data_IF_067615456082
#
_entry.id   IF_067615456082
#
_cell.length_a   1.000
_cell.length_b   1.000
_cell.length_c   1.000
_cell.angle_alpha   90.00
_cell.angle_beta   90.00
_cell.angle_gamma   90.00
#
_symmetry.space_group_name_H-M   'P 1'
#
loop_
_entity.id
_entity.type
_entity.pdbx_description
1 polymer ?
#
# COMPACT_ATOMS: atom_id res chain seq x y z
N UNK A 1 -22.96 -30.10 -18.96
CA UNK A 1 -23.86 -29.49 -18.18
C UNK A 1 -23.67 -30.37 -16.63
N UNK A 2 -23.16 -29.49 -15.93
CA UNK A 2 -22.97 -30.02 -14.01
C UNK A 2 -23.15 -28.62 -13.66
N UNK A 3 -23.81 -28.58 -12.31
CA UNK A 3 -24.97 -27.97 -11.92
C UNK A 3 -23.86 -27.32 -11.24
N UNK A 4 -24.20 -25.97 -11.00
CA UNK A 4 -24.25 -24.76 -10.11
C UNK A 4 -24.73 -24.54 -9.11
N UNK A 5 -24.38 -25.27 -7.94
CA UNK A 5 -24.84 -25.09 -6.43
C UNK A 5 -24.77 -23.94 -5.75
N UNK A 6 -25.85 -23.28 -6.53
CA UNK A 6 -25.80 -21.94 -5.32
C UNK A 6 -26.26 -21.56 -4.17
N UNK A 7 -25.19 -21.96 -3.05
CA UNK A 7 -25.68 -21.25 -1.56
C UNK A 7 -26.28 -20.00 -1.31
N UNK A 8 -27.29 -19.72 -0.70
CA UNK A 8 -27.57 -18.51 -0.76
C UNK A 8 -26.66 -17.98 0.96
N UNK A 9 -25.98 -17.09 1.01
CA UNK A 9 -25.12 -16.94 2.19
C UNK A 9 -25.99 -15.29 2.73
N UNK A 10 -26.36 -15.79 3.89
CA UNK A 10 -27.17 -14.86 4.63
C UNK A 10 -26.40 -14.40 5.85
N UNK A 11 -25.93 -13.26 5.28
CA UNK A 11 -25.12 -12.42 5.73
C UNK A 11 -25.88 -12.13 7.55
N UNK A 12 -25.77 -12.26 8.66
CA UNK A 12 -26.40 -11.42 9.56
C UNK A 12 -24.85 -10.87 10.03
N UNK A 13 -24.98 -9.87 11.19
CA UNK A 13 -23.94 -9.02 11.83
C UNK A 13 -23.39 -9.94 13.33
N UNK A 14 -22.28 -10.31 13.50
CA UNK A 14 -21.50 -11.43 14.23
C UNK A 14 -21.26 -12.82 13.17
N UNK A 15 -21.86 -13.06 12.21
CA UNK A 15 -21.56 -14.58 11.03
C UNK A 15 -19.60 -14.31 10.92
N UNK A 16 -19.26 -15.83 11.12
CA UNK A 16 -18.40 -15.90 10.40
C UNK A 16 -17.99 -16.21 9.05
N UNK A 17 -17.32 -15.67 8.25
CA UNK A 17 -17.47 -15.69 6.73
C UNK A 17 -15.25 -15.91 6.65
N UNK A 18 -15.60 -16.51 5.78
CA UNK A 18 -14.14 -17.26 4.78
C UNK A 18 -13.62 -16.17 3.63
N UNK A 19 -12.45 -15.42 3.97
CA UNK A 19 -11.69 -15.22 2.61
C UNK A 19 -10.50 -15.77 2.52
N UNK A 20 -10.36 -16.69 1.20
CA UNK A 20 -9.29 -17.74 1.12
C UNK A 20 -9.07 -18.56 2.41
N UNK A 21 -8.10 -18.88 3.14
CA UNK A 21 -7.66 -19.48 3.78
C UNK A 21 -8.01 -18.80 5.90
N UNK A 22 -8.36 -17.37 6.02
CA UNK A 22 -8.84 -16.81 6.47
C UNK A 22 -9.74 -16.63 7.32
N UNK A 23 -10.07 -16.75 8.28
CA UNK A 23 -11.41 -16.59 8.94
C UNK A 23 -11.42 -14.83 9.24
N UNK A 24 -13.07 -14.57 9.21
CA UNK A 24 -13.48 -13.05 9.25
C UNK A 24 -14.65 -12.96 9.96
N UNK A 25 -15.00 -12.49 10.90
CA UNK A 25 -16.43 -11.76 11.66
C UNK A 25 -16.67 -10.88 11.30
N UNK A 26 -17.92 -10.73 10.43
CA UNK A 26 -18.84 -9.53 9.97
C UNK A 26 -18.95 -8.72 11.16
N UNK A 27 -18.47 -7.72 11.31
CA UNK A 27 -18.90 -6.74 12.82
C UNK A 27 -20.21 -5.79 11.91
N UNK A 28 -20.22 -5.10 10.54
CA UNK A 28 -21.26 -4.76 9.59
C UNK A 28 -21.72 -4.52 8.39
N UNK A 29 -22.48 -4.92 7.92
CA UNK A 29 -22.73 -4.19 6.61
C UNK A 29 -23.31 -3.12 5.82
N UNK A 30 -21.82 -2.54 5.06
CA UNK A 30 -22.13 -1.39 4.39
C UNK A 30 -22.91 -0.97 3.71
N UNK A 31 -23.32 -1.66 2.27
CA UNK A 31 -24.11 -1.91 1.80
C UNK A 31 -24.06 -3.66 1.04
N UNK A 32 -24.93 -3.48 -0.10
CA UNK A 32 -24.76 -4.66 -0.90
C UNK A 32 -23.57 -5.37 -1.89
N UNK A 33 -22.71 -4.99 -1.95
CA UNK A 33 -21.21 -4.86 -1.81
C UNK A 33 -20.38 -5.11 -1.38
N UNK A 34 -20.44 -4.66 -0.05
CA UNK A 34 -19.22 -4.55 1.02
C UNK A 34 -19.83 -4.85 2.63
N UNK A 35 -18.70 -5.45 3.23
CA UNK A 35 -19.03 -5.54 4.63
C UNK A 35 -17.47 -5.33 5.36
N UNK A 36 -17.59 -5.05 6.74
CA UNK A 36 -16.93 -4.73 7.74
C UNK A 36 -16.52 -6.15 8.17
N UNK A 37 -15.50 -6.58 8.34
CA UNK A 37 -15.44 -7.27 8.91
C UNK A 37 -13.88 -7.67 10.09
N UNK A 38 -13.80 -8.19 10.84
CA UNK A 38 -12.75 -8.45 12.09
C UNK A 38 -11.68 -9.65 11.41
N UNK A 39 -10.56 -9.50 11.05
CA UNK A 39 -9.79 -10.95 11.23
C UNK A 39 -9.61 -12.10 12.85
N UNK A 40 -10.31 -12.66 12.78
CA UNK A 40 -10.45 -13.35 14.29
C UNK A 40 -8.95 -13.57 14.54
N UNK A 41 -7.70 -13.87 13.88
CA UNK A 41 -6.44 -14.36 14.75
C UNK A 41 -5.79 -12.70 14.57
N UNK A 42 -6.00 -11.81 13.86
CA UNK A 42 -4.91 -10.79 14.01
C UNK A 42 -5.53 -9.93 14.43
N UNK A 43 -7.19 -9.82 14.60
CA UNK A 43 -7.58 -8.34 15.03
C UNK A 43 -7.57 -7.19 14.47
N UNK A 44 -7.64 -7.29 13.08
CA UNK A 44 -7.47 -6.47 11.89
C UNK A 44 -8.90 -6.43 11.48
N UNK A 45 -9.27 -4.96 11.41
CA UNK A 45 -10.43 -4.68 10.88
C UNK A 45 -10.62 -4.45 9.36
N UNK A 46 -11.11 -5.17 8.53
CA UNK A 46 -10.92 -5.14 7.01
C UNK A 46 -12.17 -4.94 6.20
N UNK A 47 -12.64 -4.06 5.46
CA UNK A 47 -13.68 -4.04 4.24
C UNK A 47 -13.58 -5.08 3.24
N UNK A 48 -14.14 -5.92 3.03
CA UNK A 48 -14.39 -7.36 2.41
C UNK A 48 -15.49 -7.17 0.94
N UNK A 49 -15.34 -7.63 0.10
CA UNK A 49 -16.57 -7.68 -0.70
C UNK A 49 -17.20 -8.94 -0.63
N UNK A 50 -18.78 -9.02 -0.75
CA UNK A 50 -19.80 -9.61 -0.19
C UNK A 50 -19.29 -11.16 -1.38
N UNK A 51 -19.11 -10.89 -2.54
CA UNK A 51 -18.69 -12.10 -3.87
C UNK A 51 -17.43 -12.74 -3.21
N UNK A 52 -16.71 -12.27 -2.66
CA UNK A 52 -15.30 -12.68 -1.93
C UNK A 52 -15.58 -13.63 -1.01
N UNK A 53 -16.23 -13.52 -0.32
CA UNK A 53 -16.44 -14.41 1.18
C UNK A 53 -17.12 -16.00 1.00
N UNK A 54 -16.80 -16.36 1.36
CA UNK A 54 -17.49 -18.58 1.15
C UNK A 54 -17.64 -18.54 2.72
N UNK A 55 -18.60 -19.57 2.97
CA UNK A 55 -19.33 -19.82 4.15
C UNK A 55 -18.31 -20.77 4.62
N UNK A 56 -17.82 -21.83 4.25
CA UNK A 56 -16.57 -22.67 4.32
C UNK A 56 -14.96 -22.43 4.54
N UNK A 57 -14.01 -23.13 4.67
CA UNK A 57 -12.93 -22.29 4.43
C UNK A 57 -12.61 -22.99 2.86
N UNK A 58 -12.09 -22.69 1.83
CA UNK A 58 -11.99 -22.85 0.70
C UNK A 58 -10.06 -23.78 0.45
N UNK A 59 -10.03 -24.82 0.52
CA UNK A 59 -8.83 -25.36 0.06
C UNK A 59 -8.05 -25.24 -0.88
N UNK A 60 -9.20 -24.94 -1.50
CA UNK A 60 -8.53 -25.22 -3.33
C UNK A 60 -8.59 -23.54 -2.97
N UNK A 61 -7.58 -23.30 -4.01
CA UNK A 61 -6.63 -22.42 -4.57
C UNK A 61 -7.14 -21.65 -5.78
N UNK A 62 -8.66 -20.90 -5.77
CA UNK A 62 -8.76 -20.34 -6.79
C UNK A 62 -8.58 -18.75 -6.25
N UNK A 63 -7.96 -18.42 -7.70
CA UNK A 63 -7.28 -17.18 -7.47
C UNK A 63 -8.68 -15.62 -7.68
N UNK A 64 -8.99 -15.20 -6.55
CA UNK A 64 -9.65 -13.91 -6.50
C UNK A 64 -9.35 -12.93 -6.97
N UNK A 65 -9.36 -12.61 -7.95
CA UNK A 65 -9.10 -11.82 -8.53
C UNK A 65 -9.01 -10.02 -7.59
N UNK A 66 -7.66 -9.96 -7.34
CA UNK A 66 -6.81 -8.81 -6.74
C UNK A 66 -7.38 -8.05 -7.22
N UNK A 67 -8.36 -6.88 -7.12
CA UNK A 67 -8.79 -6.01 -7.69
C UNK A 67 -7.83 -5.64 -8.76
N UNK A 68 -8.21 -4.89 -10.06
CA UNK A 68 -7.42 -4.57 -10.87
C UNK A 68 -7.43 -2.90 -10.90
N UNK A 69 -8.35 -2.66 -10.26
CA UNK A 69 -8.65 -1.33 -9.97
C UNK A 69 -7.83 -0.58 -8.81
N UNK A 70 -6.13 -1.28 -8.67
CA UNK A 70 -5.62 -0.23 -7.22
C UNK A 70 -3.98 -0.69 -7.95
N UNK A 71 -3.87 -0.78 -8.80
CA UNK A 71 -2.24 -0.66 -9.68
C UNK A 71 -2.71 0.51 -10.59
N UNK A 72 -1.68 1.86 -9.97
CA UNK A 72 -1.19 2.98 -10.82
C UNK A 72 -1.03 2.61 -12.23
N UNK A 73 -1.72 2.84 -13.22
CA UNK A 73 -1.41 2.49 -14.53
C UNK A 73 0.44 2.33 -14.94
N UNK A 74 1.07 2.94 -14.37
CA UNK A 74 2.49 2.67 -14.68
C UNK A 74 2.76 1.41 -14.57
N UNK A 75 2.66 1.27 -13.00
CA UNK A 75 3.05 -0.58 -12.20
C UNK A 75 2.09 -1.49 -13.26
N UNK A 76 0.75 -1.31 -13.79
CA UNK A 76 0.23 -1.93 -14.78
C UNK A 76 0.94 -2.19 -15.65
N UNK A 77 0.93 -1.00 -16.62
CA UNK A 77 2.20 -0.79 -17.46
C UNK A 77 3.49 -1.91 -17.71
N UNK A 78 4.26 -1.74 -16.45
CA UNK A 78 4.74 -2.17 -16.56
C UNK A 78 4.78 -3.93 -15.98
N UNK A 79 3.74 -4.16 -15.42
CA UNK A 79 3.87 -5.66 -15.25
C UNK A 79 3.40 -6.18 -16.97
N UNK A 80 2.88 -5.60 -17.43
CA UNK A 80 2.11 -5.78 -19.08
C UNK A 80 3.52 -6.11 -19.60
N UNK A 81 4.57 -5.27 -20.06
CA UNK A 81 6.15 -5.10 -20.41
C UNK A 81 6.76 -6.06 -20.11
N UNK A 82 6.32 -7.07 -18.24
CA UNK A 82 7.15 -7.83 -18.23
C UNK A 82 6.47 -9.48 -18.92
N UNK A 83 5.25 -9.27 -18.78
CA UNK A 83 4.62 -10.25 -19.23
C UNK A 83 5.02 -10.34 -21.06
N UNK A 84 5.03 -9.68 -21.82
CA UNK A 84 5.33 -9.85 -23.03
C UNK A 84 6.98 -9.97 -23.14
N UNK A 85 8.04 -9.95 -22.60
CA UNK A 85 9.14 -10.67 -22.32
C UNK A 85 8.94 -12.09 -21.70
N UNK A 86 8.28 -12.19 -21.11
CA UNK A 86 7.99 -13.70 -20.46
C UNK A 86 7.56 -14.51 -21.43
N UNK A 87 6.19 -14.36 -21.87
CA UNK A 87 5.25 -14.83 -22.66
C UNK A 87 5.80 -15.75 -23.59
N UNK A 88 6.94 -16.15 -24.80
CA UNK A 88 7.28 -16.60 -25.67
C UNK A 88 8.11 -17.94 -24.06
N UNK A 89 8.51 -18.38 -23.20
CA UNK A 89 9.22 -18.81 -22.24
C UNK A 89 8.15 -19.32 -21.28
N UNK A 90 7.07 -18.98 -21.33
CA UNK A 90 6.06 -19.85 -20.09
C UNK A 90 5.27 -20.68 -20.93
N UNK A 91 4.86 -20.95 -22.23
CA UNK A 91 4.11 -21.84 -23.22
C UNK A 91 4.76 -22.89 -23.35
N UNK A 92 6.45 -23.10 -23.17
CA UNK A 92 7.64 -24.01 -23.93
C UNK A 92 7.75 -24.93 -22.96
N UNK A 93 7.64 -25.95 -23.32
CA UNK A 93 7.35 -27.58 -22.77
C UNK A 93 8.75 -27.65 -23.38
N UNK A 94 9.61 -27.87 -22.18
CA UNK A 94 11.49 -28.30 -22.42
C UNK A 94 12.43 -26.64 -22.56
N UNK A 95 11.90 -25.58 -21.68
CA UNK A 95 12.83 -24.56 -21.97
C UNK A 95 14.11 -24.55 -21.75
N UNK A 96 15.17 -24.22 -22.54
CA UNK A 96 16.36 -24.63 -22.36
C UNK A 96 17.18 -23.25 -21.68
N UNK A 97 18.57 -23.33 -20.97
CA UNK A 97 18.79 -22.40 -20.61
C UNK A 97 19.51 -20.77 -22.03
N UNK A 98 19.90 -21.88 -22.71
CA UNK A 98 20.26 -20.31 -23.68
C UNK A 98 18.46 -20.02 -24.36
N UNK A 99 17.16 -20.22 -24.47
CA UNK A 99 15.82 -19.76 -24.67
C UNK A 99 16.30 -18.28 -23.74
N UNK A 100 16.64 -18.83 -21.91
CA UNK A 100 16.11 -17.66 -21.34
C UNK A 100 17.03 -17.10 -21.52
N UNK A 101 18.21 -16.86 -22.04
CA UNK A 101 19.75 -15.90 -21.95
C UNK A 101 19.38 -15.26 -23.43
N UNK A 102 19.00 -15.95 -24.44
CA UNK A 102 18.76 -15.40 -25.70
C UNK A 102 17.58 -13.81 -25.49
N UNK A 103 16.52 -14.14 -24.78
CA UNK A 103 15.20 -13.35 -24.58
C UNK A 103 16.01 -12.46 -23.25
N UNK A 104 17.10 -12.85 -22.41
CA UNK A 104 17.33 -11.66 -21.31
C UNK A 104 18.01 -11.04 -21.96
N UNK A 105 19.38 -11.32 -23.31
CA UNK A 105 20.01 -10.41 -24.29
C UNK A 105 19.53 -9.56 -24.71
N UNK A 106 18.09 -10.13 -25.52
CA UNK A 106 17.60 -8.78 -26.41
C UNK A 106 16.88 -7.65 -25.60
N UNK A 107 16.56 -7.84 -24.22
CA UNK A 107 16.38 -6.78 -23.54
C UNK A 107 16.91 -6.41 -22.86
N UNK A 108 18.34 -6.54 -22.76
CA UNK A 108 19.24 -6.17 -22.12
C UNK A 108 19.33 -6.14 -20.32
N UNK A 109 18.25 -7.34 -19.80
CA UNK A 109 17.75 -7.71 -18.62
C UNK A 109 19.27 -9.23 -18.47
N UNK A 110 19.60 -9.03 -16.82
CA UNK A 110 19.99 -10.63 -16.60
C UNK A 110 18.82 -11.53 -16.46
N UNK A 111 19.43 -13.17 -16.56
CA UNK A 111 18.85 -14.15 -16.80
C UNK A 111 18.32 -14.40 -15.35
N UNK A 112 18.74 -13.89 -14.13
CA UNK A 112 17.88 -14.09 -12.85
C UNK A 112 16.69 -13.08 -12.77
N UNK A 113 16.65 -12.08 -13.70
CA UNK A 113 15.24 -11.58 -13.73
C UNK A 113 14.50 -11.60 -14.17
N UNK A 114 14.40 -12.48 -15.08
CA UNK A 114 13.74 -13.56 -16.09
C UNK A 114 13.20 -14.77 -15.50
N UNK A 115 14.54 -15.30 -14.89
CA UNK A 115 14.02 -16.55 -13.96
C UNK A 115 12.86 -15.82 -12.48
N UNK A 116 13.12 -15.03 -12.33
CA UNK A 116 12.37 -14.59 -11.16
C UNK A 116 10.65 -14.16 -11.44
N UNK A 117 10.76 -13.81 -12.54
CA UNK A 117 9.78 -13.48 -13.65
C UNK A 117 8.39 -14.55 -13.77
N UNK A 118 9.26 -15.59 -14.33
CA UNK A 118 8.65 -16.87 -14.74
C UNK A 118 7.92 -17.47 -13.70
N UNK A 119 8.67 -17.51 -12.76
CA UNK A 119 8.58 -17.92 -11.01
C UNK A 119 7.38 -17.30 -10.42
N UNK A 120 7.03 -16.08 -10.55
CA UNK A 120 5.96 -15.43 -10.26
C UNK A 120 5.30 -15.88 -10.83
N UNK A 121 4.96 -15.62 -12.18
CA UNK A 121 4.28 -16.08 -13.04
C UNK A 121 3.04 -17.06 -13.04
N UNK A 122 4.38 -18.46 -13.27
CA UNK A 122 3.66 -19.60 -13.60
C UNK A 122 3.31 -20.06 -11.81
N UNK A 123 3.63 -19.67 -10.44
CA UNK A 123 3.13 -20.05 -9.40
C UNK A 123 1.67 -19.20 -8.57
N UNK A 124 1.17 -18.13 -9.42
CA UNK A 124 0.50 -17.23 -9.53
C UNK A 124 -0.70 -16.89 -10.28
N UNK A 125 -0.26 -17.22 -11.87
CA UNK A 125 -0.90 -16.81 -13.20
C UNK A 125 -1.41 -15.50 -13.08
N UNK A 126 -1.33 -14.66 -12.76
CA UNK A 126 -1.84 -13.45 -12.55
C UNK A 126 -0.64 -12.12 -13.05
N UNK A 127 -1.70 -11.25 -13.56
CA UNK A 127 -0.27 -10.14 -14.11
C UNK A 127 0.35 -9.13 -13.15
N UNK A 128 -1.12 -9.18 -12.18
CA UNK A 128 0.08 -8.48 -10.85
C UNK A 128 0.91 -9.28 -10.40
N UNK A 129 1.51 -10.21 -10.41
CA UNK A 129 2.32 -10.86 -9.91
C UNK A 129 3.68 -10.22 -10.16
N UNK A 130 3.65 -9.56 -11.43
CA UNK A 130 4.64 -9.24 -12.40
C UNK A 130 4.77 -8.05 -11.63
N UNK A 131 3.66 -6.70 -11.23
CA UNK A 131 4.15 -5.71 -10.83
C UNK A 131 5.00 -5.36 -9.77
N UNK A 132 5.33 -4.18 -9.80
CA UNK A 132 6.80 -3.42 -8.69
C UNK A 132 6.23 -4.12 -7.43
N UNK A 133 7.01 -4.82 -6.77
CA UNK A 133 6.52 -4.86 -5.46
C UNK A 133 7.02 -3.80 -4.35
N UNK A 134 6.17 -2.77 -4.55
CA UNK A 134 6.25 -2.06 -3.37
C UNK A 134 7.19 -2.72 -1.62
N UNK A 135 8.10 -2.40 -0.96
CA UNK A 135 8.36 -2.89 0.25
C UNK A 135 6.57 -2.34 1.01
N UNK A 136 6.81 -3.43 1.80
CA UNK A 136 5.42 -3.44 2.90
C UNK A 136 5.70 -2.30 3.85
N UNK A 137 7.20 -2.18 4.12
CA UNK A 137 7.57 -1.43 4.98
C UNK A 137 7.83 0.49 4.79
N UNK A 138 7.52 0.25 3.46
CA UNK A 138 7.76 1.70 2.70
C UNK A 138 6.48 2.63 3.63
N UNK A 139 6.76 3.78 4.40
CA UNK A 139 6.03 4.43 5.06
C UNK A 139 5.37 3.73 6.84
N UNK A 140 5.91 3.09 6.89
CA UNK A 140 5.41 2.64 8.62
C UNK A 140 6.17 3.43 9.54
N UNK A 141 5.10 3.96 9.84
CA UNK A 141 5.82 4.80 11.04
C UNK A 141 6.12 4.19 12.46
N UNK A 142 7.51 3.78 12.11
CA UNK A 142 8.73 3.08 13.64
C UNK A 142 8.25 4.36 14.71
N UNK A 143 7.19 5.29 15.01
CA UNK A 143 7.27 6.11 16.00
C UNK A 143 6.06 5.36 17.01
N UNK A 144 5.80 5.37 17.91
CA UNK A 144 4.95 5.52 18.54
C UNK A 144 3.54 6.14 18.64
N UNK A 145 2.71 5.73 18.20
CA UNK A 145 1.31 6.71 18.17
C UNK A 145 1.37 8.07 19.10
N UNK A 146 1.59 8.10 19.95
CA UNK A 146 1.65 9.16 21.17
C UNK A 146 3.07 9.56 20.52
N UNK A 147 3.99 9.63 20.13
CA UNK A 147 5.13 10.34 19.63
C UNK A 147 4.70 11.18 18.39
N UNK A 148 4.20 10.20 17.12
CA UNK A 148 3.87 10.41 16.00
C UNK A 148 2.82 12.06 16.90
N UNK A 149 1.80 11.92 17.59
CA UNK A 149 1.05 12.53 17.81
C UNK A 149 1.71 14.04 18.62
N UNK A 150 2.51 13.62 18.88
CA UNK A 150 3.01 14.79 19.25
C UNK A 150 4.04 16.12 18.63
N UNK A 151 4.53 15.07 17.51
CA UNK A 151 5.54 15.82 16.21
C UNK A 151 4.27 16.07 15.66
N UNK A 152 2.99 15.96 15.58
CA UNK A 152 2.24 16.45 14.52
C UNK A 152 1.66 17.41 15.26
N UNK A 153 1.33 17.65 16.24
CA UNK A 153 0.66 19.01 17.23
C UNK A 153 1.98 19.84 17.08
N UNK A 154 3.24 19.83 17.69
CA UNK A 154 4.25 20.23 16.89
C UNK A 154 4.53 21.36 16.09
N UNK A 155 4.01 20.75 15.09
CA UNK A 155 4.21 20.41 13.48
C UNK A 155 3.29 21.89 13.18
N UNK A 156 2.16 21.78 13.76
CA UNK A 156 0.97 22.46 13.32
C UNK A 156 1.07 23.74 14.34
N UNK A 157 0.91 23.47 15.59
CA UNK A 157 1.43 24.51 16.13
C UNK A 157 2.32 25.99 16.26
N UNK A 158 3.58 24.80 16.18
CA UNK A 158 4.58 25.33 15.72
C UNK A 158 5.54 26.32 14.46
N UNK A 159 5.37 25.38 13.77
CA UNK A 159 6.37 25.55 12.38
C UNK A 159 5.03 25.85 11.34
N UNK A 160 3.75 25.79 11.31
CA UNK A 160 2.99 26.22 10.58
C UNK A 160 2.15 27.22 10.93
N UNK A 161 2.74 28.33 11.56
CA UNK A 161 2.48 29.30 12.56
C UNK A 161 3.09 30.69 12.08
N UNK A 162 2.37 32.16 11.72
CA UNK A 162 2.76 33.10 11.33
C UNK A 162 4.34 33.13 11.88
N UNK A 163 4.65 33.10 13.46
CA UNK A 163 5.90 32.89 14.17
C UNK A 163 6.92 32.03 13.39
N UNK A 164 6.95 31.23 12.62
CA UNK A 164 7.56 30.50 11.26
C UNK A 164 8.78 29.97 12.36
N UNK A 165 8.51 29.34 13.52
CA UNK A 165 9.82 28.41 14.31
C UNK A 165 10.62 28.30 13.03
N UNK A 166 11.51 27.77 13.20
CA UNK A 166 12.94 27.04 12.89
C UNK A 166 12.56 25.39 13.22
N UNK A 167 12.88 24.54 12.32
CA UNK A 167 12.83 22.54 12.30
C UNK A 167 13.77 22.86 13.89
N UNK A 168 15.10 23.64 14.17
CA UNK A 168 15.48 23.13 15.33
C UNK A 168 14.97 23.98 16.08
N UNK A 169 14.04 24.95 16.54
CA UNK A 169 13.17 25.21 17.70
C UNK A 169 11.91 24.56 17.69
N UNK A 170 11.51 23.85 16.47
CA UNK A 170 10.74 23.08 16.67
C UNK A 170 10.82 21.89 17.58
N UNK A 171 12.34 20.63 17.18
CA UNK A 171 12.90 19.77 17.30
C UNK A 171 13.24 20.19 19.36
N UNK A 172 13.55 21.44 19.88
CA UNK A 172 13.42 21.77 21.06
C UNK A 172 12.13 21.78 21.97
N UNK A 173 11.16 21.90 21.21
CA UNK A 173 9.80 22.26 21.84
C UNK A 173 9.01 20.80 21.64
N UNK A 174 9.22 19.66 20.67
CA UNK A 174 9.03 18.46 20.71
C UNK A 174 9.46 17.42 21.90
N UNK A 175 10.92 18.07 22.10
CA UNK A 175 11.65 17.28 23.33
C UNK A 175 11.50 17.21 24.49
N UNK A 176 10.93 18.59 24.60
CA UNK A 176 10.08 19.48 25.98
C UNK A 176 9.08 18.28 25.88
N UNK A 177 7.92 18.39 24.96
CA UNK A 177 6.68 17.79 25.10
C UNK A 177 6.79 16.33 25.44
N UNK A 178 7.64 15.61 24.64
CA UNK A 178 8.18 13.97 25.01
C UNK A 178 8.46 13.90 26.66
N UNK A 179 9.40 14.43 26.75
CA UNK A 179 9.70 14.37 28.01
C UNK A 179 8.91 14.67 29.46
N UNK A 180 7.94 16.00 29.06
CA UNK A 180 6.58 15.95 29.85
C UNK A 180 5.52 14.69 29.68
N UNK A 181 5.40 13.83 28.93
CA UNK A 181 4.66 12.60 28.26
C UNK A 181 5.22 11.46 29.05
N UNK A 182 6.31 11.85 29.71
CA UNK A 182 7.37 10.56 29.69
C UNK A 182 7.66 9.75 28.33
N UNK A 183 7.86 9.84 27.30
CA UNK A 183 8.03 9.34 26.13
C UNK A 183 9.38 9.70 25.33
N UNK A 184 10.11 8.64 24.75
CA UNK A 184 11.60 8.74 24.15
C UNK A 184 11.38 9.57 22.81
N UNK A 185 12.18 10.78 22.80
CA UNK A 185 11.87 11.78 21.79
C UNK A 185 12.40 10.98 20.58
N UNK A 186 12.12 11.61 18.95
CA UNK A 186 12.29 10.95 18.18
C UNK A 186 13.44 11.52 17.18
N UNK A 187 14.36 11.08 16.92
CA UNK A 187 15.38 11.65 16.19
C UNK A 187 15.23 13.13 15.29
N UNK A 188 16.29 14.20 15.30
CA UNK A 188 15.71 14.71 14.36
C UNK A 188 15.25 14.89 12.63
N UNK A 189 15.70 14.20 12.41
CA UNK A 189 15.73 13.49 10.83
C UNK A 189 14.62 13.03 10.89
N UNK A 190 14.03 12.19 11.94
CA UNK A 190 12.21 12.05 11.93
C UNK A 190 11.71 12.79 11.73
N UNK A 191 11.67 14.14 12.81
CA UNK A 191 10.96 15.46 12.39
C UNK A 191 11.11 16.12 11.07
N UNK A 192 12.49 16.26 10.86
CA UNK A 192 12.85 16.92 9.45
C UNK A 192 11.85 16.04 8.51
N UNK A 193 12.01 14.66 8.85
CA UNK A 193 11.29 14.06 7.22
C UNK A 193 9.65 14.31 7.18
N UNK A 194 9.08 14.68 8.64
CA UNK A 194 7.85 14.47 8.44
C UNK A 194 6.87 15.88 8.21
N UNK A 195 8.40 17.30 8.77
CA UNK A 195 7.96 18.61 7.89
C UNK A 195 8.10 18.44 6.52
N UNK A 196 8.97 17.53 5.56
CA UNK A 196 9.22 17.40 4.31
C UNK A 196 7.82 16.45 3.46
N UNK A 197 7.46 15.71 4.19
CA UNK A 197 6.12 14.79 3.85
C UNK A 197 4.93 15.91 3.62
N UNK A 198 4.85 17.15 4.40
CA UNK A 198 4.03 18.28 4.11
C UNK A 198 3.94 18.63 2.79
N UNK A 199 3.06 18.98 1.93
CA UNK A 199 3.40 19.61 0.46
C UNK A 199 3.42 20.89 0.53
N UNK A 200 4.10 21.58 -0.44
CA UNK A 200 4.94 22.75 -0.64
C UNK A 200 4.20 23.80 -0.39
N UNK A 201 2.59 24.09 -0.96
CA UNK A 201 1.56 24.84 -1.12
C UNK A 201 0.87 24.86 0.66
N UNK A 202 0.91 24.06 1.26
CA UNK A 202 0.78 24.04 2.82
C UNK A 202 1.72 24.68 3.46
N UNK A 203 2.48 24.46 3.46
CA UNK A 203 3.97 25.19 4.19
C UNK A 203 3.78 26.82 3.90
N UNK A 204 3.88 27.16 2.62
CA UNK A 204 3.93 28.29 1.96
C UNK A 204 2.52 29.44 2.37
N UNK A 205 1.28 28.41 2.06
CA UNK A 205 0.02 29.13 2.57
C UNK A 205 -0.19 29.18 4.02
N UNK A 206 0.56 28.42 4.71
CA UNK A 206 -0.03 28.39 6.41
C UNK A 206 1.58 29.53 6.90
N UNK A 207 2.40 29.69 6.94
CA UNK A 207 3.91 30.32 7.08
C UNK A 207 4.04 31.63 6.44
N UNK A 208 3.49 31.71 5.44
CA UNK A 208 3.54 33.57 4.23
C UNK A 208 2.45 33.72 4.23
N UNK A 209 0.94 32.85 3.97
CA UNK A 209 0.10 33.50 3.74
C UNK A 209 -0.37 32.91 2.17
N UNK A 210 -1.73 33.43 2.05
CA UNK A 210 -2.47 32.37 0.59
C UNK A 210 -1.91 33.36 -0.68
N UNK A 211 -1.60 34.57 -0.85
CA UNK A 211 -0.86 35.55 -1.45
C UNK A 211 0.13 34.93 -2.35
N UNK A 212 1.12 34.61 -1.37
CA UNK A 212 2.51 34.09 -1.75
C UNK A 212 2.60 32.61 -1.75
N UNK A 213 1.42 31.79 -1.51
CA UNK A 213 1.38 30.61 -2.05
C UNK A 213 0.83 30.71 -3.54
N UNK A 214 -0.22 31.11 -4.12
CA UNK A 214 -0.90 31.18 -5.25
C UNK A 214 1.14 32.19 -6.54
N UNK A 215 1.28 33.16 -6.04
CA UNK A 215 2.28 33.35 -6.70
C UNK A 215 3.46 32.43 -6.69
N UNK A 216 4.22 31.51 -5.85
CA UNK A 216 4.73 30.61 -5.61
C UNK A 216 4.06 29.29 -6.51
N UNK A 217 3.30 28.97 -6.77
CA UNK A 217 2.61 27.70 -7.29
C UNK A 217 2.64 28.27 -8.96
N UNK A 218 2.37 29.51 -9.55
CA UNK A 218 2.19 30.29 -11.02
C UNK A 218 3.81 29.76 -11.53
N UNK A 219 4.99 30.38 -10.32
CA UNK A 219 6.34 30.26 -11.07
C UNK A 219 7.06 28.98 -11.35
N UNK A 220 6.65 27.73 -10.97
CA UNK A 220 6.72 26.70 -11.42
C UNK A 220 6.52 26.21 -12.46
N UNK A 221 5.20 26.49 -13.55
CA UNK A 221 4.60 26.35 -14.39
C UNK A 221 5.00 27.01 -15.88
N UNK A 222 6.07 27.64 -15.89
CA UNK A 222 6.75 28.25 -16.95
C UNK A 222 8.12 27.60 -17.24
#
# INVERSE_FOLDING_TARGET
MIKSSSSTLSFQQGSVVYFGANEFQVIQIIDLTYVLCENIKTKEICRLRIDDLNAEPTKEMTPSAVAIDALPDKDWQLAQARLEIIRPLVHQDGRTKDDVDSVAESHGLHRNTIYKWLRLYESQGLLSSLAPKTRSDSGSKKLSQESEAIVSACIEDEYLSKQRKSIANLYIEIKRQCRNAGICAPHVNTVRNRVNLLSSDLKIRKRFGAKKSHESLHMNQG
#
